data_IF_441168395776
#
_entry.id   IF_441168395776
#
_cell.length_a   1.000
_cell.length_b   1.000
_cell.length_c   1.000
_cell.angle_alpha   90.00
_cell.angle_beta   90.00
_cell.angle_gamma   90.00
#
_symmetry.space_group_name_H-M   'P 1'
#
loop_
_entity.id
_entity.type
_entity.pdbx_description
1 polymer ?
#
# COMPACT_ATOMS: atom_id res chain seq x y z
N UNK A 1 18.44 -40.94 -2.14
CA UNK A 1 18.97 -40.21 -1.01
C UNK A 1 18.14 -39.17 -1.57
N UNK A 2 16.23 -39.61 -1.34
CA UNK A 2 15.23 -38.62 -1.54
C UNK A 2 15.60 -37.17 -1.04
N UNK A 3 15.32 -35.89 -2.09
CA UNK A 3 14.74 -34.49 -1.63
C UNK A 3 13.66 -34.96 -0.72
N UNK A 4 13.48 -34.43 0.46
CA UNK A 4 12.55 -34.14 1.29
C UNK A 4 12.33 -32.58 0.97
N UNK A 5 10.79 -32.15 -0.42
CA UNK A 5 10.44 -31.32 -0.16
C UNK A 5 9.73 -30.74 0.83
N UNK A 6 10.42 -29.81 1.76
CA UNK A 6 9.41 -28.87 2.98
C UNK A 6 8.54 -28.72 2.63
N UNK A 7 7.00 -29.54 2.92
CA UNK A 7 5.70 -29.06 3.11
C UNK A 7 5.29 -27.66 3.60
N UNK A 8 4.60 -26.74 3.18
CA UNK A 8 4.42 -25.10 3.43
C UNK A 8 3.50 -25.75 4.46
N UNK A 9 4.09 -25.73 5.86
CA UNK A 9 3.42 -25.11 7.20
C UNK A 9 1.97 -24.66 7.41
N UNK A 10 1.20 -25.66 7.18
CA UNK A 10 -0.10 -24.86 7.20
C UNK A 10 -1.00 -23.74 8.49
N UNK A 11 0.20 -24.22 9.71
CA UNK A 11 -0.70 -22.72 10.45
C UNK A 11 -0.19 -21.56 10.45
N UNK A 12 1.24 -21.58 9.87
CA UNK A 12 1.91 -19.52 9.40
C UNK A 12 0.49 -18.71 8.78
N UNK A 13 0.26 -19.28 8.07
CA UNK A 13 -0.49 -18.78 6.71
C UNK A 13 -2.12 -18.50 7.13
N UNK A 14 -2.11 -19.15 8.07
CA UNK A 14 -3.53 -19.38 8.59
C UNK A 14 -3.83 -18.11 9.97
N UNK A 15 -2.53 -17.54 10.52
CA UNK A 15 -2.64 -16.80 11.55
C UNK A 15 -2.07 -15.51 10.91
N UNK A 16 -1.51 -15.72 9.88
CA UNK A 16 -1.17 -14.38 9.44
C UNK A 16 0.74 -13.44 9.88
N UNK A 17 1.44 -14.61 10.10
CA UNK A 17 2.77 -14.32 10.64
C UNK A 17 3.45 -14.63 9.16
N UNK A 18 4.59 -13.42 9.71
CA UNK A 18 5.34 -13.10 8.80
C UNK A 18 6.93 -12.52 9.44
N UNK A 19 8.21 -12.97 9.47
CA UNK A 19 9.47 -12.86 10.36
C UNK A 19 10.00 -11.90 9.63
N UNK A 20 10.40 -10.98 10.36
CA UNK A 20 11.14 -10.01 8.98
C UNK A 20 12.76 -10.51 9.61
N UNK A 21 13.60 -10.33 8.15
CA UNK A 21 14.78 -10.78 8.78
C UNK A 21 16.00 -9.85 8.33
N UNK A 22 15.73 -8.83 7.52
CA UNK A 22 16.73 -7.94 7.08
C UNK A 22 16.53 -6.71 8.62
N UNK A 23 17.06 -6.33 8.76
CA UNK A 23 16.96 -5.17 10.07
C UNK A 23 16.36 -3.81 9.01
N UNK A 24 15.34 -3.11 8.99
CA UNK A 24 14.69 -1.66 8.66
C UNK A 24 14.98 -0.76 9.76
N UNK A 25 15.45 -0.90 10.47
CA UNK A 25 15.83 0.09 11.57
C UNK A 25 17.19 0.95 11.49
N UNK A 26 18.15 0.37 10.60
CA UNK A 26 18.85 1.27 9.99
C UNK A 26 18.84 2.39 9.13
N UNK A 27 17.64 2.54 9.14
CA UNK A 27 17.00 4.19 8.41
C UNK A 27 17.23 4.83 9.23
N UNK A 28 17.84 6.31 8.53
CA UNK A 28 18.26 7.27 8.84
C UNK A 28 16.85 7.79 9.60
N UNK A 29 15.64 7.93 8.62
CA UNK A 29 14.53 8.35 9.64
C UNK A 29 13.95 7.45 10.98
N UNK A 30 14.25 6.28 10.39
CA UNK A 30 13.52 5.84 11.74
C UNK A 30 14.06 6.05 12.81
N UNK A 31 15.95 6.30 12.55
CA UNK A 31 16.83 6.73 13.88
C UNK A 31 16.28 8.07 14.47
N UNK A 32 15.98 9.04 13.41
CA UNK A 32 15.49 10.08 13.37
C UNK A 32 13.86 10.06 14.93
N UNK A 33 13.22 9.44 14.15
CA UNK A 33 11.78 8.84 15.14
C UNK A 33 12.13 8.59 16.00
N UNK A 34 12.63 7.33 16.31
CA UNK A 34 13.45 6.56 17.45
C UNK A 34 14.03 7.20 18.41
N UNK A 35 14.89 8.26 18.14
CA UNK A 35 15.43 9.26 18.98
C UNK A 35 14.06 10.52 19.51
N UNK A 36 13.51 10.47 19.02
CA UNK A 36 12.29 11.55 19.21
C UNK A 36 11.38 10.83 20.05
N UNK A 37 11.13 9.53 19.90
CA UNK A 37 10.21 8.50 20.91
C UNK A 37 10.96 8.20 22.32
N UNK A 38 12.25 8.88 22.70
CA UNK A 38 12.80 8.76 23.88
C UNK A 38 14.04 7.52 23.69
N UNK A 39 13.98 6.58 22.56
CA UNK A 39 14.63 5.33 22.50
C UNK A 39 16.36 5.49 22.56
N UNK A 40 17.06 4.57 23.49
CA UNK A 40 16.62 3.07 23.98
C UNK A 40 16.22 3.38 25.41
N UNK A 41 16.09 4.96 25.86
CA UNK A 41 15.68 5.45 27.68
C UNK A 41 14.34 5.37 27.97
N UNK A 42 13.28 4.94 26.68
CA UNK A 42 12.62 4.51 26.86
C UNK A 42 11.79 4.06 28.76
N UNK A 43 11.10 4.38 29.71
CA UNK A 43 10.44 3.37 30.73
C UNK A 43 10.03 2.08 30.23
N UNK A 44 9.41 1.44 29.20
CA UNK A 44 9.27 0.31 28.96
C UNK A 44 9.34 0.63 27.54
N UNK A 45 9.55 0.07 26.56
CA UNK A 45 9.42 -0.72 25.05
C UNK A 45 8.11 -2.02 24.54
N UNK A 46 7.41 -1.50 24.14
CA UNK A 46 5.87 -2.72 24.15
C UNK A 46 6.28 -3.73 22.89
N UNK A 47 6.61 -4.78 22.59
CA UNK A 47 6.66 -4.97 21.08
C UNK A 47 5.03 -6.48 21.37
N UNK A 48 3.92 -6.08 20.94
CA UNK A 48 3.11 -6.91 21.41
C UNK A 48 2.20 -8.30 20.27
N UNK A 49 3.33 -7.95 19.41
CA UNK A 49 3.36 -9.43 18.26
C UNK A 49 4.72 -9.58 18.09
N UNK A 50 5.41 -10.38 19.06
CA UNK A 50 6.73 -10.42 18.95
C UNK A 50 7.25 -11.92 18.06
N UNK A 51 6.00 -12.94 17.93
CA UNK A 51 6.41 -14.08 17.94
C UNK A 51 7.63 -15.23 17.81
N UNK A 52 8.92 -14.88 17.07
CA UNK A 52 10.14 -15.46 17.98
C UNK A 52 10.91 -14.15 18.31
N UNK A 53 10.80 -12.90 18.48
CA UNK A 53 11.91 -11.58 18.80
C UNK A 53 12.41 -11.25 18.09
N UNK A 54 12.28 -11.19 16.92
CA UNK A 54 13.30 -11.16 15.48
C UNK A 54 13.65 -9.46 15.41
N UNK A 55 12.15 -8.43 15.94
CA UNK A 55 12.17 -7.31 15.79
C UNK A 55 13.20 -6.73 16.90
N UNK A 56 12.95 -6.97 18.08
CA UNK A 56 13.72 -6.95 19.54
C UNK A 56 15.53 -7.16 19.26
N UNK A 57 15.54 -8.23 18.41
CA UNK A 57 17.02 -8.78 18.04
C UNK A 57 17.60 -7.07 17.10
N UNK A 58 16.45 -6.85 16.12
CA UNK A 58 16.80 -5.80 15.27
C UNK A 58 17.31 -4.38 16.05
N UNK A 59 16.23 -4.27 16.97
CA UNK A 59 16.47 -3.13 17.80
C UNK A 59 18.01 -3.12 19.03
N UNK A 60 18.24 -4.11 19.85
CA UNK A 60 19.07 -4.34 20.03
C UNK A 60 20.90 -4.03 19.34
N UNK A 61 20.60 -4.73 17.48
CA UNK A 61 21.37 -4.70 16.79
C UNK A 61 21.99 -3.39 16.36
N UNK A 62 21.22 -2.51 16.46
CA UNK A 62 21.24 -0.94 16.19
C UNK A 62 21.22 -0.20 17.38
N UNK A 63 21.40 -0.66 18.72
CA UNK A 63 21.69 0.17 19.95
C UNK A 63 20.03 0.60 20.29
N UNK A 64 19.07 0.40 20.25
CA UNK A 64 17.64 0.85 20.39
C UNK A 64 17.15 0.30 21.65
N UNK A 65 17.20 -1.07 21.49
CA UNK A 65 16.59 -1.92 22.50
C UNK A 65 16.66 -1.57 24.14
N UNK A 66 16.17 -0.87 25.17
CA UNK A 66 16.36 -1.03 26.31
C UNK A 66 15.47 -1.65 27.19
N UNK A 67 14.56 -1.21 28.38
CA UNK A 67 13.76 -1.73 29.12
C UNK A 67 12.65 -2.37 27.72
N UNK A 68 11.83 -3.44 28.16
CA UNK A 68 10.90 -4.01 27.19
C UNK A 68 10.28 -5.32 27.88
N UNK A 69 8.99 -4.97 26.91
CA UNK A 69 7.76 -6.13 27.12
C UNK A 69 7.40 -6.89 25.77
N UNK A 70 7.40 -8.07 25.90
CA UNK A 70 6.61 -8.53 24.55
C UNK A 70 5.88 -9.84 24.46
N UNK A 71 4.72 -9.11 23.79
CA UNK A 71 3.50 -10.64 23.49
C UNK A 71 3.48 -11.02 22.61
N UNK A 72 3.04 -12.38 22.53
CA UNK A 72 2.59 -13.32 21.60
C UNK A 72 1.13 -14.15 21.91
N UNK A 73 0.50 -14.42 20.66
CA UNK A 73 -0.65 -15.42 20.58
C UNK A 73 0.41 -16.51 20.88
N UNK A 74 1.14 -16.98 20.65
CA UNK A 74 1.78 -18.13 20.61
C UNK A 74 3.49 -17.72 20.23
N UNK A 75 3.89 -17.35 21.57
CA UNK A 75 5.51 -16.97 22.18
C UNK A 75 6.25 -18.19 20.87
N UNK A 76 7.21 -17.69 20.69
CA UNK A 76 8.45 -18.70 20.42
C UNK A 76 9.79 -18.60 20.50
N UNK A 77 9.86 -17.82 21.63
CA UNK A 77 11.32 -17.65 22.58
C UNK A 77 10.82 -16.88 23.80
N UNK A 78 11.62 -17.21 24.77
CA UNK A 78 11.91 -17.13 26.27
C UNK A 78 11.80 -15.40 25.96
N UNK A 79 11.38 -15.11 27.40
CA UNK A 79 10.89 -13.72 27.28
C UNK A 79 9.81 -13.13 27.25
N UNK A 80 9.12 -13.78 26.15
CA UNK A 80 8.07 -13.67 25.03
C UNK A 80 6.49 -14.11 25.91
N UNK A 81 5.33 -13.03 26.51
CA UNK A 81 4.33 -13.61 27.10
C UNK A 81 3.18 -13.33 26.55
N UNK A 82 2.70 -15.28 26.49
CA UNK A 82 1.39 -15.39 25.87
C UNK A 82 0.11 -14.59 26.12
N UNK A 83 -0.24 -13.70 25.00
CA UNK A 83 -1.35 -12.86 25.02
C UNK A 83 -2.29 -13.15 23.60
N UNK A 84 -3.17 -12.55 23.48
CA UNK A 84 -3.89 -12.55 22.45
C UNK A 84 -4.46 -11.07 22.48
N UNK A 85 -2.98 -10.07 21.77
CA UNK A 85 -2.90 -8.67 22.16
C UNK A 85 -4.33 -8.25 20.96
N UNK A 86 -4.74 -8.93 19.91
CA UNK A 86 -5.84 -8.07 19.72
C UNK A 86 -7.08 -8.52 20.41
N UNK A 87 -7.51 -9.25 21.13
CA UNK A 87 -8.35 -9.65 21.96
C UNK A 87 -7.91 -8.29 23.45
N UNK A 88 -7.23 -8.54 24.11
CA UNK A 88 -6.81 -7.75 25.28
C UNK A 88 -5.14 -6.64 25.14
N UNK A 89 -5.79 -5.78 24.63
CA UNK A 89 -4.38 -5.36 24.77
C UNK A 89 -3.57 -4.27 25.64
N UNK A 90 -2.36 -4.55 26.02
CA UNK A 90 -1.48 -4.03 27.24
C UNK A 90 -1.97 -2.41 27.03
N UNK A 91 -1.74 -2.22 28.22
CA UNK A 91 -1.54 -0.50 28.75
C UNK A 91 -0.53 0.18 29.43
N UNK A 92 -0.70 1.03 29.96
CA UNK A 92 0.70 1.82 30.46
C UNK A 92 2.08 2.31 29.12
N UNK A 93 2.26 1.44 28.08
CA UNK A 93 3.54 1.59 27.38
C UNK A 93 3.43 2.87 26.33
N UNK A 94 4.13 3.91 26.37
CA UNK A 94 4.19 5.14 25.46
C UNK A 94 4.67 4.72 24.35
N UNK A 95 5.81 3.66 23.78
CA UNK A 95 6.35 3.57 22.77
C UNK A 95 6.13 1.72 22.69
N UNK A 96 5.23 1.81 21.15
CA UNK A 96 5.49 0.61 20.37
C UNK A 96 6.69 0.87 19.61
N UNK A 97 6.90 -0.47 18.61
CA UNK A 97 7.70 -1.04 18.07
C UNK A 97 7.16 -2.47 17.31
N UNK A 98 6.70 -2.62 15.99
CA UNK A 98 6.32 -3.95 15.70
C UNK A 98 6.16 -4.33 14.67
N UNK A 99 5.95 -5.74 14.25
CA UNK A 99 5.19 -5.96 12.67
C UNK A 99 3.72 -7.09 13.15
N UNK A 100 2.82 -6.65 13.10
CA UNK A 100 1.85 -7.05 13.28
C UNK A 100 1.39 -7.65 12.49
N UNK A 101 -0.19 -8.90 12.57
CA UNK A 101 0.09 -10.43 11.69
C UNK A 101 -0.97 -9.34 10.39
N UNK A 102 -0.71 -10.09 9.22
CA UNK A 102 -1.99 -9.66 8.45
C UNK A 102 -2.50 -10.68 7.77
N UNK A 103 -3.69 -10.17 7.83
CA UNK A 103 -4.58 -11.45 7.06
C UNK A 103 -6.22 -10.55 7.28
N UNK A 104 -6.57 -10.24 5.68
CA UNK A 104 -7.48 -9.65 5.19
C UNK A 104 -8.66 -10.73 5.89
N UNK A 105 -10.05 -9.67 5.79
CA UNK A 105 -11.25 -10.75 6.39
C UNK A 105 -11.79 -11.80 4.99
N UNK A 106 -11.63 -10.94 3.87
CA UNK A 106 -11.86 -11.51 2.79
C UNK A 106 -10.95 -12.81 2.14
N UNK A 107 -9.95 -12.19 2.63
CA UNK A 107 -8.92 -13.78 2.37
C UNK A 107 -8.62 -14.81 3.72
N UNK A 108 -9.65 -14.57 5.00
CA UNK A 108 -9.91 -15.40 5.62
C UNK A 108 -10.82 -16.28 5.32
N UNK A 109 -12.15 -15.62 4.91
CA UNK A 109 -12.98 -16.52 4.35
C UNK A 109 -13.18 -17.32 3.67
N UNK A 110 -12.61 -16.93 2.43
CA UNK A 110 -11.49 -17.67 1.20
C UNK A 110 -11.05 -18.98 1.47
N UNK A 111 -10.30 -19.05 2.88
CA UNK A 111 -9.38 -19.70 3.26
C UNK A 111 -10.53 -20.72 4.20
N UNK A 112 -11.56 -20.56 4.71
CA UNK A 112 -11.84 -21.41 5.88
C UNK A 112 -11.22 -20.21 6.95
N UNK A 113 -10.54 -19.61 7.43
CA UNK A 113 -10.00 -19.27 8.44
C UNK A 113 -11.13 -18.09 9.62
N UNK A 114 -10.85 -18.61 10.35
CA UNK A 114 -11.54 -17.16 11.42
C UNK A 114 -11.43 -15.78 11.45
N UNK A 115 -11.64 -14.97 11.65
CA UNK A 115 -11.48 -13.54 12.13
C UNK A 115 -12.61 -13.02 12.62
N UNK A 116 -11.40 -12.03 13.73
CA UNK A 116 -11.95 -11.58 15.04
C UNK A 116 -13.47 -10.74 14.83
N UNK A 117 -14.08 -11.28 15.83
CA UNK A 117 -15.68 -10.59 15.65
C UNK A 117 -15.86 -9.17 16.05
N UNK A 118 -16.53 -8.80 15.97
CA UNK A 118 -16.84 -7.09 15.64
C UNK A 118 -15.01 -6.04 15.31
N UNK A 119 -14.11 -6.93 15.08
CA UNK A 119 -13.21 -5.66 14.29
C UNK A 119 -13.70 -4.83 13.23
N UNK A 120 -12.75 -3.64 13.88
CA UNK A 120 -13.49 -2.03 13.14
C UNK A 120 -12.88 -2.51 11.53
N UNK A 121 -11.94 -3.05 11.54
CA UNK A 121 -11.00 -3.20 10.48
C UNK A 121 -11.36 -4.35 9.42
N UNK A 122 -10.74 -4.25 7.86
CA UNK A 122 -11.34 -5.57 7.03
C UNK A 122 -9.77 -6.06 7.16
N UNK A 123 -8.61 -5.80 8.01
CA UNK A 123 -7.32 -6.41 8.08
C UNK A 123 -6.56 -6.99 9.38
N UNK A 124 -6.26 -7.70 9.80
CA UNK A 124 -5.58 -7.81 11.38
C UNK A 124 -4.61 -6.37 11.33
N UNK A 125 -3.87 -6.67 10.45
CA UNK A 125 -2.92 -5.18 10.90
C UNK A 125 -3.72 -4.06 10.88
N UNK A 126 -4.64 -3.28 10.59
CA UNK A 126 -5.32 -2.09 10.83
C UNK A 126 -6.04 -2.42 12.44
N UNK A 127 -6.70 -3.37 12.56
CA UNK A 127 -6.89 -3.76 13.76
C UNK A 127 -5.75 -3.55 14.87
N UNK A 128 -4.80 -3.69 14.49
CA UNK A 128 -3.64 -3.79 15.60
C UNK A 128 -3.05 -2.38 15.52
N UNK A 129 -2.51 -1.80 14.04
CA UNK A 129 -2.12 -0.22 14.55
C UNK A 129 -3.42 0.71 15.23
N UNK A 130 -4.56 0.12 14.80
CA UNK A 130 -5.70 1.05 15.75
C UNK A 130 -5.35 0.99 17.28
N UNK A 131 -5.05 -0.13 17.29
CA UNK A 131 -4.91 -0.43 18.90
C UNK A 131 -4.08 -0.18 19.60
N UNK A 132 -2.68 0.19 19.06
CA UNK A 132 -1.37 0.52 18.99
C UNK A 132 -1.37 1.81 19.35
N UNK A 133 -2.04 3.23 18.31
CA UNK A 133 -2.63 4.26 18.18
C UNK A 133 -3.36 4.93 19.57
N UNK A 134 -4.48 3.88 19.85
CA UNK A 134 -5.56 3.78 21.12
C UNK A 134 -4.72 3.92 22.65
N UNK A 135 -3.21 3.36 22.50
CA UNK A 135 -2.64 2.93 23.57
C UNK A 135 -1.43 3.32 24.06
N UNK A 136 -0.58 3.70 23.23
CA UNK A 136 0.58 4.58 23.16
C UNK A 136 0.66 6.13 22.14
N UNK A 137 1.72 6.86 23.05
CA UNK A 137 2.11 8.00 22.02
C UNK A 137 2.70 7.59 20.89
N UNK A 138 3.62 7.19 20.92
CA UNK A 138 4.78 7.19 19.76
C UNK A 138 4.61 5.31 18.87
N UNK A 139 4.17 4.89 17.93
CA UNK A 139 4.17 3.33 16.90
C UNK A 139 5.21 3.89 16.09
N UNK A 140 5.56 2.43 15.95
CA UNK A 140 6.55 2.07 14.50
C UNK A 140 6.21 0.53 13.98
N UNK A 141 5.70 0.65 13.17
CA UNK A 141 5.16 -0.77 12.96
C UNK A 141 5.64 -0.75 11.19
N UNK A 142 5.79 -2.34 10.63
CA UNK A 142 6.51 -2.69 9.33
C UNK A 142 4.98 -3.27 9.15
N UNK A 143 4.62 -2.98 8.04
CA UNK A 143 2.98 -2.82 6.94
C UNK A 143 2.86 -2.98 6.07
N UNK A 144 1.95 -3.47 5.37
CA UNK A 144 1.62 -3.76 3.78
C UNK A 144 1.48 -2.30 3.45
N UNK A 145 2.43 -2.09 2.28
CA UNK A 145 2.90 -0.61 1.44
C UNK A 145 1.35 -0.37 1.20
N UNK A 146 0.23 -1.06 0.85
CA UNK A 146 -1.04 -0.32 0.14
C UNK A 146 -1.78 0.37 1.50
N UNK A 147 -1.46 0.23 2.77
CA UNK A 147 -1.47 1.41 4.26
C UNK A 147 -1.81 2.72 3.21
N UNK A 148 -0.50 3.10 2.58
CA UNK A 148 -0.39 4.49 1.71
C UNK A 148 -2.05 5.56 0.99
N UNK A 149 -2.53 4.32 -0.02
CA UNK A 149 -3.83 4.27 -1.47
C UNK A 149 -4.67 4.17 0.31
N UNK A 150 -5.24 3.76 1.49
CA UNK A 150 -6.22 3.25 2.43
C UNK A 150 -6.54 4.20 3.12
N UNK A 151 -6.25 5.50 3.33
CA UNK A 151 -7.15 6.30 3.88
C UNK A 151 -7.20 6.59 5.32
N UNK A 152 -6.22 5.72 6.21
CA UNK A 152 -6.07 5.56 7.64
C UNK A 152 -5.12 5.66 7.90
N UNK A 153 -5.46 6.29 9.74
CA UNK A 153 -4.01 6.58 10.50
C UNK A 153 -3.06 8.05 10.35
N UNK A 154 -3.82 8.95 9.27
CA UNK A 154 -2.98 10.05 8.84
C UNK A 154 -2.74 10.74 9.72
N UNK A 155 -3.83 11.30 10.61
CA UNK A 155 -2.96 12.58 11.61
C UNK A 155 -2.01 12.45 12.13
N UNK A 156 -1.80 11.49 12.93
CA UNK A 156 -0.57 11.18 13.76
C UNK A 156 0.69 10.82 13.07
N UNK A 157 0.61 10.26 11.80
CA UNK A 157 1.85 9.89 10.71
C UNK A 157 2.63 10.57 10.67
N UNK A 158 3.69 10.46 11.16
CA UNK A 158 4.83 11.36 10.84
C UNK A 158 5.95 11.25 9.54
N UNK A 159 5.76 9.86 9.00
CA UNK A 159 6.56 9.25 7.97
C UNK A 159 6.19 8.23 7.82
N UNK A 160 6.44 7.61 6.52
CA UNK A 160 5.80 6.02 5.87
C UNK A 160 7.77 5.83 5.01
N UNK A 161 8.44 4.72 5.09
CA UNK A 161 9.68 4.48 4.15
C UNK A 161 9.37 2.55 3.54
N UNK A 162 9.06 3.59 2.22
CA UNK A 162 8.48 2.31 1.55
C UNK A 162 10.08 1.53 1.15
N UNK A 163 9.86 0.01 2.04
CA UNK A 163 11.35 -0.62 2.17
C UNK A 163 11.23 -1.74 0.41
N UNK A 164 12.08 -1.94 0.08
CA UNK A 164 12.00 -2.81 -1.01
C UNK A 164 12.19 -4.62 -0.90
N UNK A 165 12.93 -5.27 -1.69
CA UNK A 165 13.02 -6.82 -1.65
C UNK A 165 13.70 -7.15 -0.26
N UNK A 166 13.38 -8.21 0.07
CA UNK A 166 14.30 -9.25 1.14
C UNK A 166 14.06 -8.35 2.71
N UNK A 167 13.01 -8.27 3.08
CA UNK A 167 12.88 -7.66 4.65
C UNK A 167 12.38 -9.21 4.99
N UNK A 168 11.54 -10.16 4.30
CA UNK A 168 10.49 -11.37 4.39
C UNK A 168 10.98 -12.19 3.47
N UNK A 169 11.59 -13.69 4.33
CA UNK A 169 12.00 -14.94 3.10
C UNK A 169 10.29 -15.28 2.98
N UNK A 170 9.28 -15.47 3.48
CA UNK A 170 8.09 -16.43 3.13
C UNK A 170 6.87 -15.06 2.35
N UNK A 171 7.66 -14.04 2.10
CA UNK A 171 6.33 -13.03 0.96
C UNK A 171 7.22 -12.05 0.32
N UNK A 172 6.31 -11.81 -0.92
CA UNK A 172 6.79 -10.95 -1.54
C UNK A 172 5.55 -9.75 -1.78
N UNK A 173 4.93 -9.46 -0.37
CA UNK A 173 3.97 -8.64 -0.51
C UNK A 173 4.77 -7.10 0.18
N UNK A 174 4.61 -5.96 -0.84
CA UNK A 174 5.24 -5.07 -0.73
C UNK A 174 5.31 -4.51 1.22
N UNK A 175 6.11 -3.61 1.94
CA UNK A 175 5.71 -3.46 2.91
C UNK A 175 6.54 -2.18 2.93
N UNK A 176 6.27 -1.47 3.81
CA UNK A 176 6.61 0.08 4.57
C UNK A 176 7.00 -0.32 5.83
N UNK A 177 7.78 0.87 6.39
CA UNK A 177 8.30 0.85 7.98
C UNK A 177 7.19 2.08 8.27
N UNK A 178 5.62 2.27 8.95
CA UNK A 178 5.51 3.60 9.34
C UNK A 178 5.60 3.83 10.73
N UNK A 179 5.71 5.05 10.59
CA UNK A 179 6.11 5.92 12.01
C UNK A 179 4.82 6.79 12.40
N UNK A 180 4.21 6.74 13.83
CA UNK A 180 3.24 7.99 14.66
C UNK A 180 4.17 8.19 15.79
N UNK A 181 4.02 9.76 16.06
CA UNK A 181 3.76 10.38 17.36
C UNK A 181 2.54 11.27 17.88
N UNK A 182 3.10 11.51 18.85
CA UNK A 182 1.66 11.51 19.94
C UNK A 182 0.60 12.77 18.98
N UNK A 183 1.44 13.82 18.52
CA UNK A 183 0.58 15.33 17.92
C UNK A 183 0.76 15.06 16.59
N UNK A 184 -0.04 15.96 15.72
CA UNK A 184 -0.29 15.89 14.66
C UNK A 184 1.34 15.72 13.37
N UNK A 185 1.43 14.20 12.71
CA UNK A 185 2.41 14.20 11.62
C UNK A 185 2.49 14.88 10.59
N UNK A 186 3.78 15.08 9.91
CA UNK A 186 3.90 16.02 8.81
C UNK A 186 2.94 14.71 7.59
N UNK A 187 3.52 13.19 7.98
CA UNK A 187 3.32 12.41 6.41
C UNK A 187 4.16 12.47 5.38
N UNK A 188 5.45 12.61 5.82
CA UNK A 188 6.93 12.38 5.21
C UNK A 188 6.80 11.17 4.41
N UNK A 189 6.96 10.98 3.33
CA UNK A 189 7.30 9.44 2.26
C UNK A 189 8.78 9.28 1.62
N UNK A 190 9.05 7.95 2.24
CA UNK A 190 10.43 8.18 1.52
C UNK A 190 10.27 6.63 0.75
N UNK A 191 11.44 6.78 -0.49
CA UNK A 191 11.73 5.58 -1.17
C UNK A 191 13.12 5.04 -0.85
N UNK A 192 13.27 4.28 -0.15
CA UNK A 192 14.67 4.22 0.14
C UNK A 192 15.06 5.26 1.37
N UNK A 193 16.06 6.00 0.98
CA UNK A 193 16.70 6.93 2.22
C UNK A 193 16.12 8.50 1.55
N UNK A 194 15.70 8.42 0.09
CA UNK A 194 15.22 9.33 -0.29
C UNK A 194 13.87 9.91 0.29
N UNK A 195 13.86 11.53 0.52
CA UNK A 195 12.59 11.65 0.55
C UNK A 195 12.04 12.48 -0.49
N UNK A 196 10.45 11.70 -0.73
CA UNK A 196 10.07 11.99 -2.09
C UNK A 196 8.86 12.94 -2.01
N UNK A 197 8.62 13.21 -0.47
CA UNK A 197 7.62 14.55 0.02
C UNK A 197 6.64 13.96 1.04
N UNK A 198 5.60 14.79 1.24
CA UNK A 198 4.57 14.22 2.38
C UNK A 198 3.32 13.92 1.51
N UNK A 199 2.49 13.54 2.23
CA UNK A 199 1.56 12.31 1.81
C UNK A 199 0.63 13.48 1.12
N UNK A 200 0.85 14.47 1.66
CA UNK A 200 -0.71 15.64 1.37
C UNK A 200 -0.06 16.34 0.20
N UNK A 201 1.46 16.30 -0.28
CA UNK A 201 1.70 17.39 -1.56
C UNK A 201 1.36 16.36 -2.74
N UNK A 202 1.76 14.70 -2.35
CA UNK A 202 1.86 13.40 -3.56
C UNK A 202 0.28 13.36 -3.56
N UNK A 203 -0.96 13.68 -2.76
CA UNK A 203 -1.87 13.60 -3.14
C UNK A 203 -2.45 14.52 -3.78
N UNK A 204 -1.75 15.73 -3.66
CA UNK A 204 -2.45 16.38 -4.86
C UNK A 204 -2.22 17.26 -5.85
N UNK A 205 -0.99 16.04 -6.24
CA UNK A 205 -1.14 15.68 -7.77
C UNK A 205 -1.63 14.63 -8.40
N UNK A 206 -2.81 14.12 -7.30
CA UNK A 206 -3.83 13.30 -8.07
C UNK A 206 -4.64 13.76 -9.40
N UNK A 207 -5.25 13.39 -10.20
CA UNK A 207 -5.86 14.29 -11.12
C UNK A 207 -7.02 14.36 -10.24
N UNK A 208 -7.58 15.79 -11.41
CA UNK A 208 -9.16 16.72 -10.10
C UNK A 208 -9.89 16.52 -11.63
N UNK A 209 -10.77 14.95 -11.35
CA UNK A 209 -11.72 14.89 -12.24
C UNK A 209 -13.15 16.36 -12.16
N UNK A 210 -14.00 16.00 -13.61
CA UNK A 210 -15.06 17.19 -13.29
C UNK A 210 -16.02 16.34 -12.86
N UNK A 211 -15.99 14.59 -13.29
CA UNK A 211 -17.07 13.83 -12.78
C UNK A 211 -18.15 13.99 -13.79
N UNK A 212 -18.21 13.94 -15.58
CA UNK A 212 -19.16 14.54 -16.02
C UNK A 212 -19.07 13.36 -17.15
N UNK A 213 -18.59 12.45 -17.01
CA UNK A 213 -18.84 11.33 -18.05
C UNK A 213 -19.33 10.02 -16.66
N UNK A 214 -20.05 8.96 -17.06
CA UNK A 214 -20.40 7.66 -17.08
C UNK A 214 -19.44 7.06 -17.29
N UNK A 215 -18.84 5.90 -16.67
CA UNK A 215 -17.79 5.16 -17.10
C UNK A 215 -17.85 3.47 -16.53
N UNK A 216 -18.36 2.52 -17.30
CA UNK A 216 -18.87 1.15 -17.21
C UNK A 216 -17.27 0.36 -17.30
N UNK A 217 -16.86 -0.29 -16.26
CA UNK A 217 -15.68 -0.91 -15.92
C UNK A 217 -16.27 -2.20 -16.28
N UNK A 218 -15.06 -3.00 -16.83
CA UNK A 218 -15.58 -4.79 -17.33
C UNK A 218 -17.01 -4.58 -17.88
N UNK A 219 -17.08 -3.59 -18.87
CA UNK A 219 -17.80 -3.77 -20.04
C UNK A 219 -17.27 -4.52 -21.36
N UNK A 220 -17.52 -5.60 -21.48
CA UNK A 220 -17.42 -6.84 -22.76
C UNK A 220 -16.68 -6.10 -24.18
N UNK A 221 -17.46 -4.94 -24.21
CA UNK A 221 -18.11 -4.27 -25.63
C UNK A 221 -17.40 -2.33 -25.96
N UNK A 222 -16.44 -2.50 -24.43
CA UNK A 222 -15.82 -1.42 -23.65
C UNK A 222 -14.36 -0.61 -24.83
N UNK A 223 -14.70 0.11 -25.55
CA UNK A 223 -13.92 1.16 -26.70
C UNK A 223 -12.30 1.09 -26.08
N UNK A 224 -12.39 1.17 -24.68
CA UNK A 224 -10.88 1.45 -24.17
C UNK A 224 -10.72 0.12 -23.33
N UNK A 225 -9.41 -0.45 -23.46
CA UNK A 225 -9.02 -1.28 -22.29
C UNK A 225 -7.96 -0.61 -21.27
N UNK A 226 -7.83 -1.50 -20.04
CA UNK A 226 -6.72 -1.05 -19.26
C UNK A 226 -6.37 -2.68 -18.85
N UNK A 227 -4.92 -2.06 -18.93
CA UNK A 227 -3.66 -3.13 -18.43
C UNK A 227 -3.87 -2.99 -17.08
N UNK A 228 -3.94 -2.56 -15.84
CA UNK A 228 -3.50 -2.40 -14.72
C UNK A 228 -3.01 -2.93 -13.53
N UNK A 229 -2.07 -3.87 -13.96
CA UNK A 229 -0.86 -4.29 -12.85
C UNK A 229 0.25 -3.93 -14.11
N UNK A 230 1.58 -3.87 -12.85
CA UNK A 230 2.76 -3.89 -13.52
C UNK A 230 2.83 -5.15 -13.69
N UNK A 231 4.12 -5.64 -15.25
CA UNK A 231 4.36 -7.23 -15.08
C UNK A 231 4.92 -6.98 -14.45
N UNK A 232 6.49 -7.83 -14.38
CA UNK A 232 7.17 -8.50 -13.76
C UNK A 232 8.42 -7.73 -14.32
N UNK A 233 9.10 -7.62 -15.89
CA UNK A 233 9.66 -6.84 -16.25
C UNK A 233 10.17 -5.42 -16.14
N UNK A 234 9.20 -4.33 -15.79
CA UNK A 234 8.94 -3.48 -15.31
C UNK A 234 7.24 -2.16 -15.57
N UNK A 235 7.73 -0.79 -15.51
CA UNK A 235 5.97 0.02 -15.30
C UNK A 235 5.59 -0.92 -16.98
N UNK A 236 4.40 -1.45 -16.66
CA UNK A 236 3.51 -1.06 -17.96
C UNK A 236 2.53 -1.31 -17.93
N UNK A 237 1.74 -0.44 -16.49
CA UNK A 237 0.27 0.28 -16.48
C UNK A 237 0.06 0.49 -17.75
N UNK A 238 -0.94 0.28 -18.23
CA UNK A 238 -1.40 1.47 -19.84
C UNK A 238 -3.14 1.37 -19.59
N UNK A 239 -3.72 2.39 -20.53
CA UNK A 239 -4.58 2.53 -21.80
C UNK A 239 -4.23 1.95 -22.66
N UNK A 240 -4.89 1.12 -23.49
CA UNK A 240 -4.84 0.25 -24.67
C UNK A 240 -6.40 0.47 -25.40
N UNK A 241 -6.70 0.03 -26.62
CA UNK A 241 -7.91 -0.27 -27.62
C UNK A 241 -8.53 -1.57 -26.33
N UNK A 242 -9.90 -1.28 -26.23
CA UNK A 242 -10.41 -2.37 -25.97
C UNK A 242 -10.17 -4.11 -26.43
N UNK A 243 -9.58 -3.80 -27.95
CA UNK A 243 -9.42 -4.95 -28.50
C UNK A 243 -8.48 -5.50 -27.87
N UNK A 244 -7.22 -5.02 -27.29
CA UNK A 244 -6.02 -5.53 -26.80
C UNK A 244 -6.29 -6.20 -25.88
N UNK A 245 -7.51 -6.38 -25.17
CA UNK A 245 -7.78 -7.02 -23.70
C UNK A 245 -8.70 -8.57 -23.96
N UNK A 246 -7.93 -9.15 -23.62
CA UNK A 246 -8.61 -10.68 -24.11
C UNK A 246 -9.31 -10.98 -22.84
N UNK A 247 -10.79 -11.73 -23.13
CA UNK A 247 -11.69 -11.79 -22.10
C UNK A 247 -12.12 -10.78 -21.03
N UNK A 248 -13.69 -10.35 -21.00
CA UNK A 248 -13.38 -9.06 -19.48
C UNK A 248 -13.96 -10.31 -18.43
N UNK A 249 -13.42 -10.49 -17.47
CA UNK A 249 -14.50 -11.03 -16.07
C UNK A 249 -15.00 -10.23 -15.46
N UNK A 250 -16.29 -10.41 -14.78
CA UNK A 250 -17.38 -9.26 -14.12
C UNK A 250 -16.26 -8.93 -12.78
N UNK A 251 -15.46 -9.87 -12.55
CA UNK A 251 -14.57 -9.48 -11.25
C UNK A 251 -13.35 -9.28 -11.04
N UNK A 252 -12.79 -9.16 -12.61
CA UNK A 252 -11.73 -8.37 -13.22
C UNK A 252 -11.52 -7.14 -11.86
N UNK A 253 -10.86 -6.94 -11.38
CA UNK A 253 -10.23 -5.88 -10.32
C UNK A 253 -9.04 -4.88 -10.91
N UNK A 254 -8.33 -4.94 -11.83
CA UNK A 254 -6.99 -4.55 -12.97
C UNK A 254 -7.11 -4.67 -14.23
N UNK A 255 -7.26 -5.47 -14.97
CA UNK A 255 -7.43 -6.01 -16.66
C UNK A 255 -8.83 -5.84 -16.92
N UNK A 256 -8.85 -4.74 -17.89
CA UNK A 256 -10.07 -4.45 -18.24
C UNK A 256 -10.39 -4.13 -19.36
N UNK A 257 -11.97 -4.07 -19.60
CA UNK A 257 -12.58 -3.26 -20.82
C UNK A 257 -13.35 -2.40 -20.42
N UNK A 258 -13.71 -1.28 -20.76
CA UNK A 258 -14.30 0.39 -19.90
C UNK A 258 -14.95 0.92 -21.36
N UNK A 259 -16.37 0.85 -20.75
CA UNK A 259 -17.27 1.46 -21.76
C UNK A 259 -17.34 3.03 -21.05
N UNK A 260 -17.38 4.04 -22.48
CA UNK A 260 -17.59 5.51 -22.05
C UNK A 260 -19.13 5.65 -22.43
N UNK A 261 -20.02 6.45 -21.64
CA UNK A 261 -21.23 6.58 -22.11
C UNK A 261 -21.64 8.12 -22.99
N UNK A 262 -20.55 8.52 -23.66
CA UNK A 262 -20.73 9.56 -24.60
C UNK A 262 -20.67 8.12 -26.11
N UNK A 263 -21.02 8.73 -26.95
CA UNK A 263 -19.82 8.55 -28.12
C UNK A 263 -18.77 8.93 -28.98
N UNK A 264 -17.75 8.22 -28.82
CA UNK A 264 -16.48 9.03 -29.49
C UNK A 264 -15.98 8.44 -30.59
N UNK A 265 -15.71 9.60 -31.49
CA UNK A 265 -15.21 8.39 -32.80
C UNK A 265 -14.04 7.91 -31.99
N UNK A 266 -13.27 6.71 -33.21
CA UNK A 266 -12.57 6.29 -33.45
C UNK A 266 -10.94 6.48 -32.74
N UNK A 267 -10.76 7.86 -33.80
CA UNK A 267 -10.28 8.59 -33.35
C UNK A 267 -10.10 9.82 -32.05
N UNK A 268 -11.11 10.09 -31.74
CA UNK A 268 -10.99 10.59 -30.37
C UNK A 268 -10.50 9.41 -29.07
N UNK A 269 -11.03 8.25 -29.82
CA UNK A 269 -11.01 7.06 -28.44
C UNK A 269 -9.43 7.46 -28.71
N UNK A 270 -8.75 7.34 -29.58
CA UNK A 270 -7.36 7.29 -29.33
C UNK A 270 -6.70 8.57 -28.76
N UNK A 271 -7.19 9.39 -28.80
CA UNK A 271 -6.52 10.84 -28.45
C UNK A 271 -7.27 10.98 -26.42
N UNK A 272 -8.18 10.37 -26.37
CA UNK A 272 -8.66 10.23 -25.27
C UNK A 272 -7.25 8.86 -24.61
N UNK A 273 -7.12 8.04 -25.26
CA UNK A 273 -6.24 6.94 -24.54
C UNK A 273 -4.55 7.65 -24.53
N UNK A 274 -4.19 8.43 -25.38
CA UNK A 274 -3.09 9.17 -25.44
C UNK A 274 -3.04 9.84 -23.84
N UNK A 275 -3.89 11.12 -24.17
CA UNK A 275 -3.87 11.86 -23.12
C UNK A 275 -4.13 11.50 -21.83
N UNK A 276 -4.91 10.22 -21.31
CA UNK A 276 -4.74 9.14 -19.97
C UNK A 276 -2.63 8.43 -19.91
N UNK A 277 -2.84 7.93 -20.98
CA UNK A 277 -1.52 7.61 -20.56
C UNK A 277 -0.31 8.62 -20.29
N UNK A 278 -0.43 9.95 -20.35
CA UNK A 278 0.36 10.91 -20.54
C UNK A 278 -0.31 11.53 -19.07
N UNK A 279 -1.30 11.37 -18.34
CA UNK A 279 -1.75 11.77 -17.36
C UNK A 279 -0.96 10.94 -16.47
N UNK A 280 -1.13 9.76 -16.50
CA UNK A 280 -0.50 8.61 -16.05
C UNK A 280 1.32 8.85 -15.73
N UNK A 281 1.59 8.80 -17.09
CA UNK A 281 2.94 8.92 -16.91
C UNK A 281 3.40 9.89 -15.62
N UNK A 282 2.93 11.38 -15.82
CA UNK A 282 3.34 12.42 -15.05
C UNK A 282 2.93 11.80 -13.89
N UNK A 283 1.60 11.37 -13.28
CA UNK A 283 1.58 10.81 -11.84
C UNK A 283 2.33 10.01 -11.61
N UNK A 284 3.06 8.76 -12.26
CA UNK A 284 3.78 7.68 -11.93
C UNK A 284 5.13 8.60 -11.46
N UNK A 285 5.47 9.47 -12.37
CA UNK A 285 7.17 9.79 -12.38
C UNK A 285 7.00 10.89 -11.08
N UNK A 286 6.01 11.86 -10.79
CA UNK A 286 6.26 12.49 -9.39
C UNK A 286 5.97 11.97 -8.42
N UNK A 287 5.28 11.06 -8.05
CA UNK A 287 4.71 10.47 -7.39
C UNK A 287 5.61 9.18 -7.03
N UNK A 288 6.56 8.83 -7.65
CA UNK A 288 7.61 7.37 -7.05
C UNK A 288 6.37 6.31 -7.40
N UNK A 289 5.31 6.25 -8.02
CA UNK A 289 4.16 5.43 -7.84
C UNK A 289 3.66 5.11 -6.85
N UNK A 290 4.11 6.04 -5.79
CA UNK A 290 3.32 5.91 -3.83
C UNK A 290 1.85 6.01 -3.92
N UNK A 291 1.26 6.77 -4.85
CA UNK A 291 0.01 6.69 -5.11
C UNK A 291 -1.20 5.50 -5.76
N UNK A 292 -0.23 4.74 -6.76
CA UNK A 292 -0.28 3.11 -7.06
C UNK A 292 -0.31 2.33 -5.72
N UNK A 293 -1.45 1.42 -5.77
CA UNK A 293 -1.38 0.53 -5.01
C UNK A 293 -0.37 -0.63 -5.30
N UNK A 294 0.56 -0.91 -3.98
CA UNK A 294 2.37 -1.56 -4.25
C UNK A 294 0.92 -3.09 -4.42
N UNK A 295 1.55 -3.93 -5.34
CA UNK A 295 1.15 -5.39 -5.90
C UNK A 295 2.18 -5.89 -5.98
N UNK A 296 2.59 -7.52 -5.47
CA UNK A 296 2.81 -8.79 -5.20
C UNK A 296 4.30 -8.94 -6.03
N UNK A 297 5.28 -8.47 -5.39
CA UNK A 297 6.89 -8.54 -6.06
C UNK A 297 7.38 -7.42 -6.46
N UNK A 298 8.44 -7.79 -6.96
CA UNK A 298 9.18 -6.95 -7.21
C UNK A 298 9.59 -6.95 -8.26
N UNK A 299 9.67 -6.08 -9.10
CA UNK A 299 10.56 -5.95 -11.10
C UNK A 299 11.34 -6.04 -11.31
N UNK A 300 12.35 -6.34 -12.40
CA UNK A 300 13.88 -6.85 -12.42
C UNK A 300 14.27 -5.41 -12.51
N UNK A 301 13.90 -4.29 -12.54
CA UNK A 301 14.48 -3.13 -12.50
C UNK A 301 14.27 -2.73 -10.58
N UNK A 302 14.16 -3.11 -9.90
CA UNK A 302 14.10 -3.28 -8.00
C UNK A 302 13.26 -2.51 -7.93
N UNK A 303 12.41 -2.18 -8.73
CA UNK A 303 11.12 -1.19 -8.13
C UNK A 303 9.86 -2.15 -7.77
N UNK A 304 8.87 -1.85 -7.09
CA UNK A 304 7.67 -2.51 -6.40
C UNK A 304 6.98 -2.98 -7.98
N UNK A 305 6.19 -3.95 -7.93
CA UNK A 305 5.09 -3.30 -8.74
C UNK A 305 3.56 -2.91 -8.66
N UNK A 306 2.91 -2.39 -8.92
CA UNK A 306 2.01 -1.89 -9.12
C UNK A 306 1.01 -2.03 -8.99
N UNK A 307 -0.44 -1.65 -9.02
CA UNK A 307 -1.67 -1.76 -8.99
C UNK A 307 -2.46 -0.38 -9.34
N UNK A 308 -3.02 -0.29 -10.51
CA UNK A 308 -3.79 0.84 -10.89
C UNK A 308 -5.31 0.50 -10.62
N UNK A 309 -5.97 0.90 -9.34
CA UNK A 309 -7.77 0.36 -9.46
C UNK A 309 -8.40 1.63 -9.77
N UNK A 310 -9.60 0.84 -10.16
CA UNK A 310 -10.44 1.65 -10.69
C UNK A 310 -11.01 2.98 -10.54
N UNK A 311 -10.91 3.38 -9.31
CA UNK A 311 -10.93 5.05 -8.62
C UNK A 311 -10.27 5.71 -9.56
N UNK A 312 -9.32 5.75 -9.56
CA UNK A 312 -7.97 6.57 -10.15
C UNK A 312 -8.07 6.49 -11.52
N UNK A 313 -8.02 5.30 -12.00
CA UNK A 313 -8.25 5.00 -13.56
C UNK A 313 -9.43 5.93 -14.23
N UNK A 314 -10.38 5.72 -13.59
CA UNK A 314 -12.01 6.61 -13.56
C UNK A 314 -11.59 8.50 -13.85
N UNK A 315 -10.60 8.53 -12.73
CA UNK A 315 -10.06 9.70 -12.80
C UNK A 315 -9.18 10.56 -13.87
N UNK A 316 -8.48 9.85 -14.05
CA UNK A 316 -7.43 9.85 -15.13
C UNK A 316 -8.29 9.62 -16.23
N UNK A 317 -9.55 9.06 -16.68
CA UNK A 317 -9.90 8.92 -17.87
C UNK A 317 -10.75 10.54 -18.14
N UNK A 318 -11.62 10.78 -16.54
CA UNK A 318 -12.28 12.08 -16.93
C UNK A 318 -11.78 13.07 -17.13
N UNK A 319 -10.28 13.42 -16.39
CA UNK A 319 -9.42 14.63 -16.94
C UNK A 319 -9.27 14.09 -18.58
N UNK A 320 -8.75 13.31 -18.83
CA UNK A 320 -8.46 12.84 -20.54
C UNK A 320 -9.27 13.39 -21.56
N UNK A 321 -10.51 13.26 -20.94
CA UNK A 321 -11.83 13.35 -21.85
C UNK A 321 -11.95 14.88 -21.77
N UNK A 322 -12.11 15.37 -20.70
CA UNK A 322 -12.21 16.96 -20.48
C UNK A 322 -10.83 17.70 -21.73
N UNK A 323 -9.86 17.26 -21.10
CA UNK A 323 -9.41 17.84 -22.38
C UNK A 323 -9.14 17.22 -24.19
N UNK A 324 -9.45 16.36 -24.42
CA UNK A 324 -9.47 16.55 -25.57
C UNK A 324 -10.97 17.16 -26.13
N UNK A 325 -12.25 17.00 -25.46
CA UNK A 325 -13.41 18.23 -25.73
C UNK A 325 -12.98 19.46 -25.97
N UNK A 326 -11.99 19.97 -24.69
CA UNK A 326 -11.87 20.89 -24.98
C UNK A 326 -11.08 21.99 -26.14
N UNK A 327 -10.18 20.38 -26.64
CA UNK A 327 -9.08 21.19 -27.91
C UNK A 327 -10.61 20.97 -29.21
N UNK A 328 -11.36 19.70 -29.13
CA UNK A 328 -12.06 20.32 -30.42
C UNK A 328 -13.03 21.29 -30.22
N UNK A 329 -13.90 21.67 -29.06
CA UNK A 329 -14.53 22.78 -29.03
C UNK A 329 -13.73 24.22 -29.13
N UNK A 330 -12.09 24.21 -29.14
CA UNK A 330 -11.76 25.49 -29.73
C UNK A 330 -11.42 25.48 -30.91
N UNK A 331 -10.65 24.14 -31.40
CA UNK A 331 -10.72 23.95 -32.89
C UNK A 331 -12.17 24.69 -34.00
N UNK A 332 -12.76 24.13 -33.36
CA UNK A 332 -14.00 24.45 -34.13
C UNK A 332 -14.62 25.75 -33.80
N UNK A 333 -14.46 26.67 -32.86
CA UNK A 333 -14.26 28.15 -32.90
C UNK A 333 -13.64 28.88 -33.50
N UNK A 334 -12.21 28.40 -33.84
CA UNK A 334 -11.60 28.95 -34.64
C UNK A 334 -11.81 29.17 -36.29
N UNK A 335 -12.13 27.67 -36.48
CA UNK A 335 -13.04 27.77 -38.15
C UNK A 335 -14.05 28.53 -38.36
N UNK A 336 -15.29 28.35 -37.19
CA UNK A 336 -16.04 29.02 -37.31
C UNK A 336 -15.60 31.14 -37.61
N UNK A 337 -14.85 31.43 -36.76
CA UNK A 337 -14.47 32.81 -36.94
C UNK A 337 -13.35 32.82 -38.03
N UNK A 338 -12.68 31.94 -39.11
CA UNK A 338 -11.82 32.06 -40.14
C UNK A 338 -12.60 31.88 -41.72
N UNK A 339 -14.00 31.27 -41.06
CA UNK A 339 -14.92 31.84 -42.23
C UNK A 339 -16.13 32.69 -42.80
#
# INVERSE_FOLDING_TARGET
>A
MSKECAAPCHGKVEKGQFFTRANPFGHARFKAWAKGAGLPDVAVLLEPFAGAGHLLRHLADEGLLGMHTAFDIEPQADGIVQRDTIADFPENFDVVVTNPPYLARNSAARRGLSFPEGARHDDLYKEAIARCLDNAGHVAAIIPASFLTSGLFRERLEAVVCLGAGLFDDTEHPVCLAMWGPGRGRGDVFLGEELLGTLADLEAMRPRPQRRHSMAFNAPDGAIGLRGIDGTLGASIRFVRGGEIDGVSSASRSNTRIALDATFSAEQVDLIMAAANRILGTLRAGTGDVLLTAFKGIRKDGLLRRRLDYALARDILDVAISEVSATDAAGSEELRMAA
#
